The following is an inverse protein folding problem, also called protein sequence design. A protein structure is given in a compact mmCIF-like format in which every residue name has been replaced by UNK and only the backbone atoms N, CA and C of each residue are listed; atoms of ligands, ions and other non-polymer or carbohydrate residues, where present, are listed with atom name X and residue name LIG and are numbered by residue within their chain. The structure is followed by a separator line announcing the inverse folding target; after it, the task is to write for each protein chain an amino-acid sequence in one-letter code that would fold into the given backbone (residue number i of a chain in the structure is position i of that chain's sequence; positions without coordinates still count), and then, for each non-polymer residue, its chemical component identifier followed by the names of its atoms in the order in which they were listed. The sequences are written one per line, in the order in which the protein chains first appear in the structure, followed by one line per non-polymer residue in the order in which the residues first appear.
data_IF_165275492496
#
_entry.id   IF_165275492496
#
_cell.length_a   1.000
_cell.length_b   1.000
_cell.length_c   1.000
_cell.angle_alpha   90.00
_cell.angle_beta   90.00
_cell.angle_gamma   90.00
#
_symmetry.space_group_name_H-M   'P 1'
#
loop_
_entity.id
_entity.type
_entity.pdbx_description
1 polymer ?
#
# COMPACT_ATOMS: atom_id res chain seq x y z
N UNK A 1 -23.07 -31.00 -23.13
CA UNK A 1 -21.44 -29.99 -23.16
C UNK A 1 -21.15 -29.06 -23.95
N UNK A 2 -22.22 -28.58 -25.25
CA UNK A 2 -21.59 -27.34 -26.47
C UNK A 2 -22.57 -26.37 -25.39
N UNK A 3 -23.68 -26.32 -24.52
CA UNK A 3 -24.38 -25.47 -24.04
C UNK A 3 -24.21 -24.72 -23.05
N UNK A 4 -23.19 -24.95 -21.94
CA UNK A 4 -22.49 -24.83 -21.25
C UNK A 4 -21.14 -23.71 -21.52
N UNK A 5 -20.51 -24.24 -22.71
CA UNK A 5 -19.28 -23.62 -23.73
C UNK A 5 -19.90 -22.55 -24.61
N UNK A 6 -21.15 -22.60 -24.54
CA UNK A 6 -22.15 -21.23 -25.50
C UNK A 6 -22.28 -20.27 -23.93
N UNK A 7 -22.22 -20.35 -23.18
CA UNK A 7 -22.97 -20.34 -22.34
C UNK A 7 -21.58 -19.69 -21.32
N UNK A 8 -20.08 -20.05 -21.33
CA UNK A 8 -19.13 -19.37 -20.80
C UNK A 8 -18.61 -18.54 -21.31
N UNK A 9 -18.74 -18.42 -22.98
CA UNK A 9 -18.29 -17.85 -24.28
C UNK A 9 -19.21 -16.41 -23.74
N UNK A 10 -20.54 -16.65 -24.04
CA UNK A 10 -21.47 -15.39 -24.01
C UNK A 10 -21.20 -14.18 -23.06
N UNK A 11 -20.66 -15.06 -21.54
CA UNK A 11 -20.26 -13.81 -20.75
C UNK A 11 -19.08 -13.45 -20.42
N UNK A 12 -17.93 -13.82 -21.28
CA UNK A 12 -16.60 -13.10 -21.96
C UNK A 12 -16.92 -11.98 -22.71
N UNK A 13 -17.95 -12.39 -24.11
CA UNK A 13 -17.92 -10.87 -25.00
C UNK A 13 -18.61 -9.81 -25.23
N UNK A 14 -19.90 -9.50 -24.06
CA UNK A 14 -21.07 -8.97 -23.57
C UNK A 14 -20.13 -7.37 -22.54
N UNK A 15 -19.31 -7.97 -21.94
CA UNK A 15 -19.00 -6.88 -20.93
C UNK A 15 -18.52 -5.46 -21.33
N UNK A 16 -19.69 -4.36 -21.49
CA UNK A 16 -18.97 -3.46 -21.28
C UNK A 16 -17.85 -2.58 -20.66
N UNK A 17 -17.06 -1.39 -20.69
CA UNK A 17 -16.20 -0.92 -19.78
C UNK A 17 -16.95 -0.92 -18.29
N UNK A 18 -17.97 0.17 -18.59
CA UNK A 18 -19.06 0.34 -17.62
C UNK A 18 -19.72 -0.73 -16.63
N UNK A 19 -19.88 -1.86 -17.38
CA UNK A 19 -20.46 -3.52 -16.47
C UNK A 19 -19.40 -4.11 -16.15
N UNK A 20 -18.19 -3.91 -16.74
CA UNK A 20 -16.51 -4.39 -16.08
C UNK A 20 -16.38 -3.99 -15.21
N UNK A 21 -16.43 -2.73 -14.71
CA UNK A 21 -15.55 -1.65 -14.08
C UNK A 21 -16.57 -1.20 -12.97
N UNK A 22 -17.88 -2.13 -13.01
CA UNK A 22 -19.09 -1.37 -12.31
C UNK A 22 -19.52 -0.20 -11.89
N UNK A 23 -19.39 1.06 -13.21
CA UNK A 23 -19.00 2.40 -12.81
C UNK A 23 -20.54 2.85 -12.31
N UNK A 24 -21.35 2.36 -12.55
CA UNK A 24 -23.27 2.74 -11.92
C UNK A 24 -22.66 2.76 -10.43
N UNK A 25 -22.28 1.36 -9.88
CA UNK A 25 -22.42 1.44 -8.47
C UNK A 25 -21.40 2.21 -7.43
N UNK A 26 -19.85 2.12 -8.21
CA UNK A 26 -18.79 3.09 -7.71
C UNK A 26 -18.83 4.19 -8.27
N UNK A 27 -19.93 5.14 -8.80
CA UNK A 27 -19.86 6.27 -9.09
C UNK A 27 -21.14 6.76 -8.29
N UNK A 28 -21.86 5.70 -7.61
CA UNK A 28 -23.03 6.10 -7.00
C UNK A 28 -22.39 6.34 -5.64
N UNK A 29 -21.56 5.94 -5.19
CA UNK A 29 -21.17 5.72 -3.65
C UNK A 29 -20.75 7.22 -2.73
N UNK A 30 -20.44 8.46 -3.73
CA UNK A 30 -20.37 9.64 -3.15
C UNK A 30 -21.53 10.72 -2.49
N UNK A 31 -22.52 10.29 -2.07
CA UNK A 31 -23.91 10.68 -1.81
C UNK A 31 -24.05 10.81 0.17
N UNK A 32 -22.63 10.34 0.22
CA UNK A 32 -22.88 10.42 1.75
C UNK A 32 -23.35 9.13 2.53
N UNK A 33 -23.21 8.49 3.59
CA UNK A 33 -23.86 7.64 4.86
C UNK A 33 -25.12 7.46 4.58
N UNK A 34 -25.97 7.93 4.28
CA UNK A 34 -27.72 7.78 3.95
C UNK A 34 -27.97 7.39 2.54
N UNK A 35 -27.19 8.06 1.27
CA UNK A 35 -27.00 8.12 0.24
C UNK A 35 -27.87 9.18 -0.56
N UNK A 36 -28.81 10.04 0.69
CA UNK A 36 -29.33 11.04 0.29
C UNK A 36 -29.52 12.40 0.17
N UNK A 37 -30.26 13.31 1.02
CA UNK A 37 -30.48 14.55 1.65
C UNK A 37 -29.72 14.86 2.82
N UNK A 38 -29.44 16.04 3.01
CA UNK A 38 -29.59 16.72 1.35
C UNK A 38 -27.99 16.44 1.21
N UNK A 39 -27.80 16.46 -0.72
CA UNK A 39 -27.15 16.58 -1.36
C UNK A 39 -25.40 16.91 -0.83
N UNK A 40 -24.17 16.14 -0.71
CA UNK A 40 -23.18 16.89 -0.25
C UNK A 40 -22.68 17.87 -1.10
N UNK A 41 -22.15 18.37 -0.66
CA UNK A 41 -21.92 19.95 -1.27
C UNK A 41 -20.59 19.71 -2.11
N UNK A 42 -20.00 20.34 -3.33
CA UNK A 42 -18.90 20.38 -4.15
C UNK A 42 -17.78 19.98 -2.86
N UNK A 43 -17.38 20.40 -1.90
CA UNK A 43 -16.40 20.20 -1.06
C UNK A 43 -16.55 19.01 -0.23
N UNK A 44 -17.40 18.88 0.00
CA UNK A 44 -18.07 17.10 1.00
C UNK A 44 -18.00 16.56 -0.11
N UNK A 45 -18.14 16.29 -1.37
CA UNK A 45 -17.72 14.90 -2.25
C UNK A 45 -16.87 15.09 -3.04
N UNK A 46 -15.85 16.06 -2.77
CA UNK A 46 -14.67 16.34 -3.09
C UNK A 46 -13.69 15.29 -1.97
N UNK A 47 -14.21 15.73 -0.39
CA UNK A 47 -13.43 14.88 0.94
C UNK A 47 -13.60 13.68 0.68
N UNK A 48 -15.47 13.02 0.22
CA UNK A 48 -15.24 11.76 -0.16
C UNK A 48 -14.81 10.97 -1.46
N UNK A 49 -14.31 11.47 -2.11
CA UNK A 49 -13.65 10.97 -3.28
C UNK A 49 -12.26 10.87 -3.33
N UNK A 50 -11.94 12.09 -2.43
CA UNK A 50 -10.26 11.95 -2.23
C UNK A 50 -9.96 10.87 -1.22
N UNK A 51 -10.72 10.40 -0.23
CA UNK A 51 -11.10 9.57 1.00
C UNK A 51 -11.23 7.76 0.40
N UNK A 52 -12.38 8.00 -0.62
CA UNK A 52 -12.58 6.54 -1.27
C UNK A 52 -11.02 5.86 -2.12
N UNK A 53 -10.64 7.20 -3.04
CA UNK A 53 -9.41 6.71 -3.70
C UNK A 53 -8.44 6.22 -3.11
N UNK A 54 -8.18 6.82 -1.83
CA UNK A 54 -6.98 6.31 -0.85
C UNK A 54 -7.41 4.91 -0.23
N UNK A 55 -8.47 4.77 0.13
CA UNK A 55 -9.56 3.11 0.27
C UNK A 55 -9.27 2.37 -0.89
N UNK A 56 -9.24 2.19 -2.50
CA UNK A 56 -9.37 1.54 -3.77
C UNK A 56 -7.90 1.48 -3.62
N UNK A 57 -6.39 2.40 -3.64
CA UNK A 57 -5.24 1.93 -3.23
C UNK A 57 -4.82 1.60 -2.13
N UNK A 58 -5.20 1.51 -1.04
CA UNK A 58 -4.95 0.31 -0.15
C UNK A 58 -4.82 -0.76 0.10
N UNK A 59 -6.48 -1.31 -0.49
CA UNK A 59 -6.87 -2.28 -1.52
C UNK A 59 -5.90 -2.83 -2.19
N UNK A 60 -5.79 -1.72 -3.43
CA UNK A 60 -4.75 -2.58 -4.64
C UNK A 60 -3.56 -3.25 -3.53
N UNK A 61 -2.53 -2.60 -2.87
CA UNK A 61 -1.30 -2.14 -2.01
C UNK A 61 -1.23 -3.37 -1.25
N UNK A 62 -2.47 -3.51 -0.62
CA UNK A 62 -2.64 -5.20 0.10
C UNK A 62 -2.43 -6.14 -0.76
N UNK A 63 -3.21 -6.25 -2.00
CA UNK A 63 -3.08 -7.02 -2.97
C UNK A 63 -1.62 -7.42 -3.46
N UNK A 64 -1.29 -6.85 -3.60
CA UNK A 64 0.42 -6.85 -4.16
C UNK A 64 1.44 -7.08 -2.81
N UNK A 65 1.21 -6.64 -2.18
CA UNK A 65 1.77 -7.07 -0.48
C UNK A 65 1.97 -8.75 -0.18
N UNK A 66 0.59 -8.94 -0.04
CA UNK A 66 -0.05 -10.67 0.66
C UNK A 66 0.61 -11.29 -0.97
N UNK A 67 0.70 -11.15 -2.29
CA UNK A 67 1.32 -12.07 -3.16
C UNK A 67 3.10 -11.83 -2.90
N UNK A 68 3.12 -10.67 -2.53
CA UNK A 68 4.75 -11.05 -1.95
C UNK A 68 5.36 -11.67 -0.80
N UNK A 69 4.29 -11.47 0.29
CA UNK A 69 4.86 -12.44 1.08
C UNK A 69 4.10 -13.50 1.21
N UNK A 70 3.43 -14.33 0.50
CA UNK A 70 3.06 -15.43 -0.08
C UNK A 70 4.37 -16.21 -0.56
N UNK A 71 4.79 -15.27 -1.93
CA UNK A 71 6.00 -16.15 -2.45
C UNK A 71 7.27 -15.85 -1.88
N UNK A 72 7.36 -15.19 -1.14
CA UNK A 72 8.76 -15.11 -0.21
C UNK A 72 8.54 -15.99 0.34
N UNK A 73 7.63 -16.08 1.49
CA UNK A 73 7.17 -16.91 3.02
C UNK A 73 7.54 -18.38 2.38
N UNK A 74 7.77 -18.79 1.25
CA UNK A 74 7.74 -20.57 0.93
C UNK A 74 9.09 -20.88 1.54
N UNK A 75 9.42 -22.08 1.88
CA UNK A 75 10.26 -22.77 2.11
C UNK A 75 11.75 -22.50 1.44
N UNK A 76 11.20 -22.63 -0.37
CA UNK A 76 12.10 -22.39 -0.97
C UNK A 76 11.17 -21.62 -2.28
N UNK A 77 11.87 -20.18 -2.41
CA UNK A 77 11.88 -19.10 -3.40
C UNK A 77 12.50 -19.78 -4.88
N UNK A 78 11.41 -19.68 -5.78
CA UNK A 78 12.15 -20.20 -7.63
C UNK A 78 12.68 -18.87 -8.12
N UNK A 79 13.83 -19.21 -7.97
CA UNK A 79 14.17 -17.27 -9.15
C UNK A 79 13.42 -17.01 -10.22
N UNK A 80 12.77 -17.93 -10.48
CA UNK A 80 11.09 -17.26 -11.61
C UNK A 80 10.48 -16.83 -10.83
N UNK A 81 10.58 -16.72 -9.43
CA UNK A 81 9.20 -15.70 -8.91
C UNK A 81 9.66 -14.46 -8.24
N UNK A 82 11.35 -14.29 -8.35
CA UNK A 82 11.94 -13.27 -7.97
C UNK A 82 11.47 -12.07 -8.50
N UNK A 83 11.45 -11.89 -9.82
CA UNK A 83 10.63 -11.21 -10.85
C UNK A 83 9.53 -10.57 -10.78
N UNK A 84 8.57 -11.74 -10.31
CA UNK A 84 7.38 -11.16 -9.64
C UNK A 84 7.13 -10.27 -8.48
N UNK A 85 7.96 -10.94 -7.21
CA UNK A 85 7.78 -10.14 -6.69
C UNK A 85 8.23 -8.79 -6.82
N UNK A 86 9.39 -8.51 -7.59
CA UNK A 86 9.91 -7.17 -7.66
C UNK A 86 8.85 -6.57 -8.34
N UNK A 87 8.15 -6.74 -9.16
CA UNK A 87 7.17 -6.01 -9.95
C UNK A 87 6.13 -5.75 -9.30
N UNK A 88 5.57 -6.82 -7.67
CA UNK A 88 4.78 -6.46 -6.95
C UNK A 88 4.96 -5.22 -5.89
N UNK A 89 6.29 -4.97 -5.78
CA UNK A 89 6.64 -4.00 -4.78
C UNK A 89 7.23 -3.11 -5.31
N UNK A 90 7.23 -2.78 -6.64
CA UNK A 90 7.49 -1.48 -7.70
C UNK A 90 6.53 -1.33 -7.90
N UNK A 91 5.22 -1.98 -8.08
CA UNK A 91 3.72 -1.32 -8.18
C UNK A 91 3.56 -0.40 -6.71
N UNK A 92 4.00 -1.48 -5.88
CA UNK A 92 3.28 -0.87 -4.29
C UNK A 92 4.31 0.74 -3.89
N UNK A 93 5.68 0.92 -4.56
CA UNK A 93 6.20 2.02 -4.66
C UNK A 93 5.26 3.35 -5.41
N UNK A 94 5.16 2.80 -6.52
CA UNK A 94 4.20 4.01 -7.65
C UNK A 94 3.19 4.46 -6.81
N UNK A 95 2.15 3.27 -6.25
CA UNK A 95 1.12 3.75 -5.63
C UNK A 95 1.17 4.96 -4.03
N UNK A 96 2.32 4.06 -3.33
CA UNK A 96 2.55 5.15 -2.57
C UNK A 96 3.66 6.66 -2.84
N UNK A 97 3.74 6.66 -4.29
CA UNK A 97 4.61 7.99 -4.70
C UNK A 97 3.18 8.69 -5.11
N UNK A 98 1.92 7.89 -5.85
CA UNK A 98 0.72 8.51 -5.93
C UNK A 98 0.00 9.05 -5.13
N UNK A 99 0.28 8.39 -3.74
CA UNK A 99 -0.77 8.41 -3.07
C UNK A 99 -0.60 9.87 -2.32
N UNK A 100 1.13 10.11 -2.63
CA UNK A 100 1.95 11.20 -1.63
C UNK A 100 1.76 12.48 -2.81
N UNK A 101 1.37 12.25 -3.64
CA UNK A 101 1.41 13.29 -4.26
C UNK A 101 -0.46 13.86 -4.85
N UNK A 102 -1.54 12.63 -4.03
CA UNK A 102 -2.93 13.31 -4.37
C UNK A 102 -3.19 13.66 -2.81
N UNK A 103 -2.25 14.16 -1.93
CA UNK A 103 -2.36 14.97 -0.77
C UNK A 103 -2.31 16.26 -1.08
N UNK A 104 -1.74 16.77 -2.23
CA UNK A 104 -1.99 18.12 -2.43
C UNK A 104 -3.31 18.53 -3.10
N UNK A 105 -3.99 17.57 -3.79
CA UNK A 105 -5.72 17.45 -3.93
C UNK A 105 -6.23 17.73 -3.10
N UNK A 106 -6.14 17.16 -1.69
CA UNK A 106 -6.85 17.03 -0.38
C UNK A 106 -6.70 19.00 0.25
N UNK A 107 -4.94 19.15 0.15
CA UNK A 107 -4.58 20.46 0.17
C UNK A 107 -5.92 21.92 -0.08
N UNK A 108 -6.02 21.50 -1.43
CA UNK A 108 -7.07 22.21 -1.81
C UNK A 108 -8.51 22.55 -1.32
N UNK A 109 -8.72 22.07 0.10
CA UNK A 109 -9.82 22.03 0.44
C UNK A 109 -9.65 23.28 1.77
N UNK A 110 -10.21 24.56 1.62
CA UNK A 110 -10.25 24.99 2.40
C UNK A 110 -10.53 24.69 4.01
N UNK A 111 -10.09 25.29 5.16
CA UNK A 111 -10.70 24.97 6.57
C UNK A 111 -11.97 25.29 6.58
N UNK A 112 -12.13 27.04 6.28
CA UNK A 112 -13.98 27.15 6.04
C UNK A 112 -14.26 25.78 5.25
N UNK A 113 -14.33 25.30 4.33
CA UNK A 113 -15.17 24.75 3.30
C UNK A 113 -15.37 23.38 4.01
N UNK A 114 -14.22 22.59 4.66
CA UNK A 114 -14.40 21.47 5.71
C UNK A 114 -14.46 21.65 6.91
N UNK A 115 -15.15 23.16 7.57
CA UNK A 115 -15.61 22.98 8.85
C UNK A 115 -17.56 23.20 8.46
N UNK A 116 -17.92 23.44 7.05
CA UNK A 116 -19.24 23.51 6.47
C UNK A 116 -19.92 22.11 6.36
N UNK A 117 -18.97 21.28 6.55
CA UNK A 117 -19.62 19.53 6.74
C UNK A 117 -19.01 19.23 7.42
N UNK A 118 -18.10 19.07 8.33
CA UNK A 118 -17.94 18.86 9.26
C UNK A 118 -18.89 18.05 10.76
N UNK A 119 -19.84 18.60 10.98
CA UNK A 119 -20.79 17.76 11.13
C UNK A 119 -21.45 17.18 10.92
N UNK A 120 -21.75 16.54 9.92
CA UNK A 120 -22.01 16.05 9.35
C UNK A 120 -21.33 14.07 9.13
N UNK A 121 -20.01 14.34 9.11
CA UNK A 121 -18.46 13.15 9.50
C UNK A 121 -19.14 12.23 10.60
N UNK A 122 -20.03 13.28 11.99
CA UNK A 122 -19.79 12.78 13.12
C UNK A 122 -18.39 12.79 13.77
N UNK A 123 -18.27 11.38 14.26
CA UNK A 123 -17.33 10.99 14.87
C UNK A 123 -16.28 10.09 14.37
N UNK A 124 -16.49 10.22 12.94
CA UNK A 124 -15.22 9.65 12.12
C UNK A 124 -14.23 10.60 11.69
N UNK A 125 -13.08 9.54 11.57
CA UNK A 125 -11.74 9.82 11.34
C UNK A 125 -11.16 8.93 10.83
N UNK A 126 -9.72 9.38 9.78
CA UNK A 126 -9.15 9.02 9.13
C UNK A 126 -8.28 7.52 9.70
N UNK A 127 -8.26 7.44 10.90
CA UNK A 127 -7.64 6.49 11.85
C UNK A 127 -8.43 5.73 11.75
N UNK A 128 -9.51 5.77 11.65
CA UNK A 128 -10.64 4.26 11.52
C UNK A 128 -10.19 3.36 10.23
N UNK A 129 -9.80 3.80 9.13
CA UNK A 129 -9.26 3.08 7.79
C UNK A 129 -8.65 1.73 8.21
N UNK A 130 -9.58 0.40 8.45
CA UNK A 130 -8.92 -0.63 8.49
C UNK A 130 -7.72 -1.22 7.82
N UNK A 131 -7.87 -0.48 6.58
CA UNK A 131 -7.04 -1.17 5.37
C UNK A 131 -5.68 -0.43 5.45
N UNK A 132 -5.90 0.58 6.74
CA UNK A 132 -4.64 1.57 6.70
C UNK A 132 -3.83 0.12 7.53
N UNK A 133 -4.41 -0.20 8.47
CA UNK A 133 -3.77 -1.22 9.80
C UNK A 133 -3.26 -2.04 9.45
N UNK A 134 -4.28 -2.80 8.04
CA UNK A 134 -3.93 -3.91 7.66
C UNK A 134 -2.43 -3.54 6.69
N UNK A 135 -1.91 -2.75 6.31
CA UNK A 135 -0.45 -2.31 5.38
C UNK A 135 0.23 -2.32 6.14
N UNK A 136 0.02 -1.40 7.55
CA UNK A 136 1.04 -1.44 8.82
C UNK A 136 1.56 -3.19 9.49
N UNK A 137 0.29 -3.43 9.46
CA UNK A 137 1.13 -5.03 9.76
C UNK A 137 1.33 -5.76 9.05
N UNK A 138 0.66 -5.73 7.64
CA UNK A 138 1.57 -6.57 6.70
C UNK A 138 2.66 -6.24 6.39
N UNK A 139 3.42 -4.74 6.13
CA UNK A 139 4.71 -4.83 5.94
C UNK A 139 5.76 -5.08 7.20
N UNK A 140 5.04 -4.78 8.21
CA UNK A 140 5.91 -5.66 9.96
C UNK A 140 6.37 -3.93 10.54
N UNK A 141 5.20 -2.65 10.78
CA UNK A 141 5.66 -1.77 11.29
C UNK A 141 5.86 -2.40 12.76
N UNK A 142 6.90 -1.99 13.62
CA UNK A 142 6.77 -1.95 14.95
C UNK A 142 6.19 -0.82 15.39
N UNK A 143 5.78 -1.21 16.66
CA UNK A 143 4.95 -0.19 18.04
C UNK A 143 5.90 1.09 17.90
N UNK A 144 6.75 1.14 17.53
CA UNK A 144 7.67 2.56 17.82
C UNK A 144 7.50 3.37 16.62
N UNK A 145 7.63 2.50 15.34
CA UNK A 145 7.36 3.46 13.97
C UNK A 145 5.60 3.78 14.06
N UNK A 146 4.81 3.07 14.42
CA UNK A 146 3.17 3.57 14.46
C UNK A 146 2.95 4.70 15.22
N UNK A 147 2.01 5.64 15.09
CA UNK A 147 1.63 6.66 15.69
C UNK A 147 1.27 6.62 17.67
N UNK A 148 1.81 7.25 17.94
CA UNK A 148 1.52 6.63 19.39
C UNK A 148 0.73 6.50 20.34
N UNK A 149 0.41 5.34 20.71
CA UNK A 149 -1.07 5.45 21.54
C UNK A 149 -2.01 4.65 21.23
N UNK A 150 -1.99 4.74 20.17
CA UNK A 150 -3.36 3.90 19.08
C UNK A 150 -2.81 2.25 19.10
N UNK A 151 -3.39 1.46 19.57
CA UNK A 151 -3.43 0.12 19.91
C UNK A 151 -4.25 -0.22 18.26
N UNK A 152 -3.61 -0.65 17.35
CA UNK A 152 -4.52 -1.14 16.07
C UNK A 152 -5.68 -1.93 15.94
N UNK A 153 -5.67 -2.54 16.49
CA UNK A 153 -6.63 -3.55 16.67
C UNK A 153 -7.74 -3.13 18.08
N UNK A 154 -7.53 -2.74 19.04
CA UNK A 154 -8.67 -2.40 19.85
C UNK A 154 -9.49 -1.61 19.69
N UNK A 155 -8.71 -0.29 18.83
CA UNK A 155 -9.95 0.71 18.84
C UNK A 155 -11.04 0.21 17.37
N UNK A 156 -9.94 -0.63 16.64
CA UNK A 156 -10.94 -1.43 14.88
C UNK A 156 -12.12 -2.07 16.01
N UNK A 157 -11.99 -3.60 17.11
CA UNK A 157 -12.50 -3.54 18.16
C UNK A 157 -14.00 -3.45 18.30
N UNK A 158 -13.57 -1.88 18.90
CA UNK A 158 -14.61 -0.90 19.50
C UNK A 158 -15.43 -0.85 18.05
N UNK A 159 -15.16 -0.54 17.25
CA UNK A 159 -15.97 -0.02 15.48
C UNK A 159 -16.77 -1.24 15.22
N UNK A 160 -16.20 -2.08 14.98
CA UNK A 160 -17.02 -3.77 14.63
C UNK A 160 -18.36 -3.88 16.09
N UNK A 161 -17.87 -3.29 17.21
CA UNK A 161 -18.84 -4.24 18.34
C UNK A 161 -20.13 -3.06 18.12
N UNK A 162 -19.75 -1.93 17.78
CA UNK A 162 -21.29 -0.47 17.38
C UNK A 162 -21.41 -0.47 15.58
N UNK A 163 -21.11 -1.94 14.86
CA UNK A 163 -21.65 -1.93 13.30
C UNK A 163 -20.89 -1.82 12.60
N UNK A 164 -20.10 -0.73 12.88
CA UNK A 164 -19.25 0.43 12.02
C UNK A 164 -18.09 -0.49 11.24
N UNK A 165 -18.03 -1.43 11.25
CA UNK A 165 -16.92 -2.40 10.74
C UNK A 165 -17.44 -4.05 10.38
N UNK A 166 -17.28 -4.44 9.35
CA UNK A 166 -17.28 -5.40 9.07
C UNK A 166 -17.06 -6.85 9.80
N UNK A 167 -17.66 -7.96 9.80
CA UNK A 167 -17.20 -9.05 10.79
C UNK A 167 -15.70 -10.07 9.59
N UNK A 168 -16.00 -9.44 8.47
CA UNK A 168 -14.70 -10.41 7.13
C UNK A 168 -13.66 -9.31 7.49
N UNK A 169 -13.59 -7.98 7.58
CA UNK A 169 -12.72 -7.23 8.03
C UNK A 169 -11.55 -6.92 9.21
N UNK A 170 -12.58 -7.47 10.27
CA UNK A 170 -12.22 -7.48 11.42
C UNK A 170 -11.24 -8.92 11.88
N UNK A 171 -11.85 -10.41 10.92
CA UNK A 171 -11.76 -11.33 10.94
C UNK A 171 -10.03 -11.47 9.75
N UNK A 172 -9.83 -10.45 9.09
CA UNK A 172 -8.80 -10.67 8.59
C UNK A 172 -7.91 -9.48 8.80
N UNK A 173 -8.05 -8.99 9.81
CA UNK A 173 -7.58 -7.69 10.46
C UNK A 173 -6.50 -8.88 11.69
N UNK A 174 -7.20 -9.71 12.24
CA UNK A 174 -7.15 -10.78 13.20
C UNK A 174 -5.22 -11.58 12.76
N UNK A 175 -6.20 -12.11 11.49
CA UNK A 175 -5.29 -13.13 10.73
C UNK A 175 -4.21 -12.26 10.62
N UNK A 176 -3.91 -11.04 10.25
CA UNK A 176 -2.58 -10.63 9.89
C UNK A 176 -1.83 -10.54 11.08
N UNK A 177 -2.25 -10.00 12.22
CA UNK A 177 -1.21 -10.10 13.55
C UNK A 177 -1.01 -11.13 13.50
N UNK A 178 -1.44 -12.92 13.34
CA UNK A 178 -0.85 -13.89 13.47
C UNK A 178 0.19 -14.28 12.56
N UNK A 179 0.39 -13.90 10.93
CA UNK A 179 0.84 -14.39 10.21
C UNK A 179 2.19 -13.59 10.28
N UNK A 180 3.06 -14.02 9.43
CA UNK A 180 4.76 -13.19 9.26
C UNK A 180 4.23 -12.05 7.94
N UNK A 181 4.81 -11.06 8.76
CA UNK A 181 4.84 -9.80 7.74
C UNK A 181 5.75 -9.62 6.30
N UNK A 182 6.00 -8.56 5.63
CA UNK A 182 6.30 -8.73 4.46
C UNK A 182 8.02 -8.76 5.09
N UNK A 183 8.42 -7.93 6.17
CA UNK A 183 9.94 -7.67 6.73
C UNK A 183 10.32 -8.78 7.42
N UNK A 184 9.93 -9.88 7.90
CA UNK A 184 9.39 -11.04 8.72
C UNK A 184 9.93 -12.24 7.17
N UNK A 185 9.23 -12.61 6.62
CA UNK A 185 9.62 -13.11 5.53
C UNK A 185 10.70 -12.70 3.88
N UNK A 186 10.98 -11.46 4.29
CA UNK A 186 12.03 -10.78 3.81
C UNK A 186 13.56 -11.28 4.52
N UNK A 187 13.25 -10.60 6.02
CA UNK A 187 14.46 -11.43 6.55
C UNK A 187 14.76 -13.05 6.43
N UNK A 188 13.73 -13.99 6.93
CA UNK A 188 13.45 -15.29 6.43
C UNK A 188 14.35 -15.82 5.19
N UNK A 189 14.13 -14.64 4.25
CA UNK A 189 14.61 -15.42 2.63
C UNK A 189 15.73 -14.49 2.49
N UNK A 190 16.20 -13.29 2.85
CA UNK A 190 17.73 -12.91 2.93
C UNK A 190 18.35 -14.03 3.66
N UNK A 191 18.45 -14.32 5.20
CA UNK A 191 19.30 -15.13 6.02
C UNK A 191 19.32 -16.96 5.43
N UNK A 192 18.54 -17.35 4.14
CA UNK A 192 18.68 -18.09 3.81
C UNK A 192 18.91 -18.46 2.51
N UNK A 193 19.59 -17.44 1.65
CA UNK A 193 20.04 -17.20 0.77
C UNK A 193 21.90 -17.21 0.31
N UNK A 194 22.29 -17.67 -0.37
CA UNK A 194 23.56 -18.16 -0.39
C UNK A 194 24.31 -16.59 -0.74
N UNK A 195 25.08 -16.12 -0.35
CA UNK A 195 25.43 -14.77 -0.74
C UNK A 195 26.97 -15.34 -1.33
N UNK A 196 27.27 -14.72 -2.73
CA UNK A 196 28.55 -15.27 -3.02
C UNK A 196 29.00 -17.05 -3.03
N UNK A 197 28.23 -17.28 -3.39
CA UNK A 197 27.82 -19.23 -2.78
C UNK A 197 27.78 -19.44 -1.58
N UNK A 198 28.66 -18.65 -0.46
CA UNK A 198 28.39 -19.40 1.25
C UNK A 198 26.72 -19.34 1.37
N UNK A 199 26.71 -20.28 1.97
CA UNK A 199 25.48 -21.16 2.75
C UNK A 199 25.47 -20.59 4.16
N UNK A 200 24.54 -20.28 4.84
CA UNK A 200 24.26 -20.05 6.36
C UNK A 200 24.96 -21.19 7.12
N UNK A 201 25.83 -21.07 7.88
CA UNK A 201 26.67 -21.95 8.65
C UNK A 201 27.94 -22.38 7.96
N UNK A 202 28.31 -22.00 7.21
CA UNK A 202 29.34 -22.55 6.16
C UNK A 202 31.10 -21.56 7.22
N UNK A 203 31.65 -22.61 7.19
CA UNK A 203 33.05 -21.92 8.12
C UNK A 203 33.57 -20.63 7.64
N UNK A 204 33.66 -20.11 6.39
CA UNK A 204 33.58 -18.54 6.01
C UNK A 204 32.19 -17.77 5.57
N UNK A 205 31.23 -17.81 6.33
CA UNK A 205 30.10 -17.42 5.87
C UNK A 205 30.12 -16.26 6.07
N UNK A 206 30.38 -15.64 7.53
CA UNK A 206 30.89 -14.29 8.20
C UNK A 206 31.58 -13.54 7.40
N UNK A 207 32.82 -13.88 7.43
CA UNK A 207 33.21 -13.43 6.35
C UNK A 207 33.13 -13.08 4.56
N UNK A 208 32.31 -14.13 4.17
CA UNK A 208 31.68 -13.86 3.08
C UNK A 208 30.84 -12.47 3.25
N UNK A 209 29.95 -12.58 4.11
CA UNK A 209 28.89 -12.04 4.40
C UNK A 209 29.28 -10.58 4.83
N UNK A 210 30.20 -10.76 5.65
CA UNK A 210 30.87 -8.98 5.94
C UNK A 210 31.19 -8.42 4.30
N UNK A 211 32.17 -8.93 4.01
CA UNK A 211 32.79 -8.60 2.49
C UNK A 211 31.86 -7.99 1.67
N UNK A 212 30.47 -8.53 1.45
CA UNK A 212 29.56 -8.35 0.50
C UNK A 212 28.87 -6.82 1.25
N UNK A 213 28.71 -7.20 2.27
CA UNK A 213 27.82 -5.55 2.93
C UNK A 213 28.88 -4.47 2.80
N UNK A 214 30.28 -4.81 3.17
CA UNK A 214 30.74 -3.56 2.77
C UNK A 214 31.24 -3.08 1.34
N UNK A 215 31.47 -4.41 0.62
CA UNK A 215 31.01 -4.03 -0.98
C UNK A 215 29.89 -2.62 -1.99
N UNK A 216 28.58 -3.80 -1.10
CA UNK A 216 27.37 -2.99 -1.13
C UNK A 216 27.22 -1.32 -0.42
N UNK A 217 27.86 -1.42 0.67
CA UNK A 217 27.63 -0.25 1.33
C UNK A 217 29.00 0.79 0.66
N UNK A 218 29.46 0.89 0.50
CA UNK A 218 30.61 1.42 -0.58
C UNK A 218 30.04 1.59 -2.35
N UNK A 219 29.60 0.55 -2.79
CA UNK A 219 28.87 1.10 -4.17
C UNK A 219 27.57 2.23 -3.58
N UNK A 220 26.53 1.82 -2.71
CA UNK A 220 25.68 2.60 -2.51
C UNK A 220 26.18 4.04 -2.08
N UNK A 221 27.37 4.22 -1.34
CA UNK A 221 28.26 5.79 -0.66
C UNK A 221 28.60 6.49 -2.74
N UNK A 222 29.32 5.63 -3.45
CA UNK A 222 29.83 5.91 -4.87
C UNK A 222 28.76 6.40 -5.53
N UNK A 223 27.41 5.61 -5.65
CA UNK A 223 26.18 6.35 -6.27
C UNK A 223 25.60 7.26 -6.20
N UNK A 224 25.37 7.88 -4.00
CA UNK A 224 24.92 8.90 -3.98
C UNK A 224 25.75 9.55 -4.23
N UNK A 225 26.89 9.88 -4.07
CA UNK A 225 27.95 11.00 -4.37
C UNK A 225 27.92 11.76 -5.95
N UNK A 226 27.53 10.58 -7.04
CA UNK A 226 27.68 10.89 -7.94
C UNK A 226 26.23 11.70 -8.26
N UNK A 227 24.89 11.01 -7.62
CA UNK A 227 23.84 11.70 -7.39
C UNK A 227 23.90 13.11 -7.02
N UNK A 228 24.52 13.19 -6.02
CA UNK A 228 24.96 14.77 -5.14
C UNK A 228 25.86 15.56 -6.73
N UNK A 229 26.95 14.84 -6.88
CA UNK A 229 27.18 15.90 -7.86
C UNK A 229 26.51 15.91 -9.32
N UNK A 230 25.76 15.21 -10.01
CA UNK A 230 24.91 15.56 -10.70
C UNK A 230 24.28 16.49 -10.63
N UNK A 231 23.16 16.66 -8.98
CA UNK A 231 22.19 17.97 -8.82
C UNK A 231 23.21 19.18 -8.91
N UNK A 232 24.45 19.10 -7.87
CA UNK A 232 25.06 20.21 -7.83
C UNK A 232 25.27 20.88 -9.25
N UNK A 233 25.70 19.91 -10.19
CA UNK A 233 26.01 20.42 -11.80
C UNK A 233 24.80 21.09 -12.25
N UNK A 234 23.81 20.21 -11.79
CA UNK A 234 22.49 20.68 -12.54
C UNK A 234 22.17 22.72 -12.09
N UNK A 235 22.10 22.41 -10.62
CA UNK A 235 21.79 23.39 -10.00
C UNK A 235 22.78 24.81 -10.40
N UNK A 236 24.37 24.68 -10.46
CA UNK A 236 25.38 25.41 -11.09
C UNK A 236 24.82 25.40 -12.52
N UNK A 237 24.12 24.87 -13.39
CA UNK A 237 23.75 25.48 -14.73
C UNK A 237 22.69 26.15 -14.81
N UNK A 238 21.58 26.04 -13.50
CA UNK A 238 20.20 26.74 -13.98
C UNK A 238 20.72 28.47 -13.21
N UNK A 239 21.94 28.46 -12.21
CA UNK A 239 22.15 29.82 -11.70
C UNK A 239 22.95 30.90 -12.89
N UNK A 240 23.44 29.88 -13.85
CA UNK A 240 23.83 31.23 -14.63
C UNK A 240 23.02 31.24 -16.14
N UNK A 241 21.77 30.71 -16.18
CA UNK A 241 20.59 31.21 -16.51
C UNK A 241 19.94 32.43 -16.48
N UNK A 242 19.93 32.54 -15.16
CA UNK A 242 19.26 33.97 -14.40
C UNK A 242 20.04 34.76 -14.67
N UNK A 243 21.22 35.42 -15.54
CA UNK A 243 21.80 36.53 -15.28
C UNK A 243 21.58 37.12 -16.68
#
# INVERSE_FOLDING_TARGET
PATLRRQRQMCIRDSTYAGYLRLNELLGLQAGPDGHLPAPSADEQHFIVVHQTYELWFKQVLTELDASVRLLGQPSVPEGDIPRVVRHLERVSEIFRLLSAQWKVMETLAPQEFLAFRDRLGTSSGFESWQMRALELTLGLSDEQRVEGVDPIGHLRRLHAVGDMSDAALADLEARVDRPSLHDVLLTWLGRTPIDGSLVDADEDEAVVAAFVDGHLSAMRTHADEVIARMVAVGQGLSLIHI
#
